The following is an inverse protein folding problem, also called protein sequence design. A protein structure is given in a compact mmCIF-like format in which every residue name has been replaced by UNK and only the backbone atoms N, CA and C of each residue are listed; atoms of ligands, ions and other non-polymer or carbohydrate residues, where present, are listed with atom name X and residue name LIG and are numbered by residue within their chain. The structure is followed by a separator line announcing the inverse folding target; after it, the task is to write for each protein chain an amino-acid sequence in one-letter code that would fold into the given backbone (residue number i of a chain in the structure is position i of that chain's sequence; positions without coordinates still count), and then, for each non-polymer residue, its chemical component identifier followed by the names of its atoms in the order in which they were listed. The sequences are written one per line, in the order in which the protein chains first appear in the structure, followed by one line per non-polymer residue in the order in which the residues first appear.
data_IF_130872550989
#
_entry.id   IF_130872550989
#
_cell.length_a   1.000
_cell.length_b   1.000
_cell.length_c   1.000
_cell.angle_alpha   90.00
_cell.angle_beta   90.00
_cell.angle_gamma   90.00
#
_symmetry.space_group_name_H-M   'P 1'
#
loop_
_entity.id
_entity.type
_entity.pdbx_description
1 polymer ?
#
# COMPACT_ATOMS: atom_id res chain seq x y z
N UNK A 1 32.50 -19.37 -7.27
CA UNK A 1 31.66 -19.99 -6.07
C UNK A 1 30.77 -18.83 -5.21
N UNK A 2 29.69 -19.46 -6.56
CA UNK A 2 27.77 -18.67 -6.16
C UNK A 2 27.24 -19.86 -5.20
N UNK A 3 26.53 -19.54 -4.17
CA UNK A 3 25.90 -20.50 -3.81
C UNK A 3 25.41 -20.79 -2.91
N UNK A 4 26.54 -20.55 -1.31
CA UNK A 4 26.30 -20.85 -0.03
C UNK A 4 25.48 -19.88 0.69
N UNK A 5 24.74 -19.15 0.34
CA UNK A 5 23.81 -17.79 1.01
C UNK A 5 22.44 -17.92 0.67
N UNK A 6 22.01 -18.70 0.21
CA UNK A 6 20.20 -18.61 -0.21
C UNK A 6 19.52 -19.80 0.17
N UNK A 7 18.60 -19.62 1.29
CA UNK A 7 17.51 -21.06 1.46
C UNK A 7 16.53 -20.72 0.88
N UNK A 8 16.25 -21.22 -0.22
CA UNK A 8 14.70 -21.37 -0.77
C UNK A 8 13.40 -21.62 0.07
N UNK A 9 13.67 -22.49 0.77
CA UNK A 9 12.69 -23.28 1.66
C UNK A 9 12.57 -22.20 2.47
N UNK A 10 13.58 -21.69 3.29
CA UNK A 10 13.35 -19.80 4.71
C UNK A 10 12.72 -19.12 3.12
N UNK A 11 13.25 -19.03 2.50
CA UNK A 11 12.13 -18.04 1.26
C UNK A 11 10.92 -18.22 1.15
N UNK A 12 10.26 -19.26 0.61
CA UNK A 12 9.05 -19.73 0.26
C UNK A 12 8.47 -20.01 1.25
N UNK A 13 8.50 -20.04 2.25
CA UNK A 13 7.93 -20.10 3.40
C UNK A 13 7.82 -18.54 4.19
N UNK A 14 8.66 -17.78 4.10
CA UNK A 14 8.42 -15.71 4.29
C UNK A 14 7.28 -15.73 3.20
N UNK A 15 7.39 -15.95 1.81
CA UNK A 15 6.80 -15.70 1.21
C UNK A 15 5.36 -16.19 1.61
N UNK A 16 4.58 -17.64 1.63
CA UNK A 16 3.81 -17.79 1.77
C UNK A 16 3.31 -17.14 3.08
N UNK A 17 3.95 -16.57 4.35
CA UNK A 17 3.22 -16.46 5.31
C UNK A 17 3.05 -14.79 4.65
N UNK A 18 3.67 -13.99 4.56
CA UNK A 18 3.34 -12.28 3.63
C UNK A 18 2.22 -12.63 2.64
N UNK A 19 2.14 -13.33 2.25
CA UNK A 19 1.24 -13.52 1.24
C UNK A 19 -0.44 -13.61 1.75
N UNK A 20 -0.01 -14.31 2.75
CA UNK A 20 -1.62 -14.73 3.51
C UNK A 20 -2.05 -13.18 4.38
N UNK A 21 -1.37 -12.02 4.89
CA UNK A 21 -1.78 -11.17 5.58
C UNK A 21 -2.22 -9.99 4.14
N UNK A 22 -3.56 -9.82 4.04
CA UNK A 22 -4.30 -8.56 3.35
C UNK A 22 -3.51 -7.07 3.77
N UNK A 23 -2.58 -6.41 2.81
CA UNK A 23 -1.74 -5.71 3.29
C UNK A 23 -1.66 -4.41 2.22
N UNK A 24 -2.63 -3.80 2.42
CA UNK A 24 -3.17 -2.41 1.51
C UNK A 24 -1.72 -1.32 2.04
N UNK A 25 -1.28 -0.18 1.42
CA UNK A 25 -0.97 0.43 2.21
C UNK A 25 -1.93 1.63 3.33
N UNK A 26 -1.03 1.71 4.54
CA UNK A 26 -1.02 2.60 5.93
C UNK A 26 -1.69 1.60 6.21
N UNK A 27 -1.62 -0.04 5.85
CA UNK A 27 -3.07 -0.76 6.41
C UNK A 27 -2.96 -1.23 8.02
N UNK A 28 -3.47 -1.87 8.63
CA UNK A 28 -3.16 -3.09 10.14
C UNK A 28 -2.10 -3.93 9.70
N UNK A 29 -2.74 -4.83 8.48
CA UNK A 29 -1.93 -5.81 8.12
C UNK A 29 -0.37 -5.32 7.73
N UNK A 30 -0.16 -4.05 7.11
CA UNK A 30 0.56 -3.40 6.45
C UNK A 30 2.01 -3.35 8.13
N UNK A 31 1.53 -2.94 8.93
CA UNK A 31 2.28 -2.67 10.34
C UNK A 31 2.83 -4.37 10.56
N UNK A 32 1.36 -5.35 10.88
CA UNK A 32 1.93 -6.77 11.10
C UNK A 32 2.98 -7.63 10.69
N UNK A 33 2.82 -7.24 9.15
CA UNK A 33 3.69 -7.79 8.47
C UNK A 33 5.34 -6.93 8.93
N UNK A 34 5.39 -5.55 9.06
CA UNK A 34 6.60 -5.22 9.03
C UNK A 34 7.39 -5.76 10.53
N UNK A 35 6.44 -5.86 11.34
CA UNK A 35 6.90 -6.11 12.67
C UNK A 35 7.22 -7.62 12.38
N UNK A 36 6.43 -8.56 12.26
CA UNK A 36 7.16 -10.00 11.54
C UNK A 36 8.31 -9.56 10.74
N UNK A 37 8.40 -9.17 9.75
CA UNK A 37 9.75 -8.73 9.26
C UNK A 37 11.21 -8.38 10.27
N UNK A 38 10.42 -7.44 10.91
CA UNK A 38 11.40 -6.65 11.81
C UNK A 38 12.11 -7.91 13.04
N UNK A 39 11.29 -8.76 13.49
CA UNK A 39 11.55 -10.09 14.20
C UNK A 39 12.17 -11.10 13.85
N UNK A 40 12.08 -11.76 12.62
CA UNK A 40 12.74 -12.32 12.06
C UNK A 40 13.96 -11.82 11.74
N UNK A 41 14.18 -10.36 11.25
CA UNK A 41 15.54 -10.09 11.35
C UNK A 41 16.31 -9.78 12.34
N UNK A 42 15.83 -9.86 13.59
CA UNK A 42 16.25 -10.09 14.96
C UNK A 42 16.76 -10.76 15.51
N UNK A 43 16.21 -12.25 15.01
CA UNK A 43 16.28 -13.58 15.14
C UNK A 43 17.55 -13.59 14.25
N UNK A 44 18.23 -13.27 13.57
CA UNK A 44 19.43 -13.37 12.77
C UNK A 44 20.44 -12.10 13.20
N UNK A 45 20.23 -11.62 14.31
CA UNK A 45 21.28 -10.90 15.25
C UNK A 45 21.35 -9.53 14.00
N UNK A 46 20.77 -8.48 12.84
CA UNK A 46 20.46 -7.96 12.64
C UNK A 46 19.60 -6.67 12.89
N UNK A 47 20.08 -5.67 13.14
CA UNK A 47 19.80 -4.47 14.08
C UNK A 47 18.46 -3.96 12.93
N UNK A 48 17.01 -4.15 13.24
CA UNK A 48 15.88 -3.64 12.53
C UNK A 48 15.02 -3.03 13.81
N UNK A 49 13.96 -1.98 13.23
CA UNK A 49 12.59 -0.88 13.73
C UNK A 49 12.01 -0.66 12.27
N UNK A 50 10.79 -0.76 13.29
CA UNK A 50 9.45 -0.57 12.24
C UNK A 50 9.36 0.78 12.43
N UNK A 51 9.83 1.72 11.67
CA UNK A 51 9.13 3.45 11.61
C UNK A 51 7.68 3.76 11.30
N UNK A 52 7.22 4.60 11.66
CA UNK A 52 5.95 5.02 11.14
C UNK A 52 5.62 6.47 10.90
N UNK A 53 5.28 6.12 9.92
CA UNK A 53 5.06 7.45 9.03
C UNK A 53 3.37 7.65 9.02
N UNK A 54 3.79 9.30 8.39
CA UNK A 54 1.84 9.73 8.40
C UNK A 54 1.45 9.29 6.80
N UNK A 55 0.52 8.74 6.75
CA UNK A 55 0.07 8.65 5.55
C UNK A 55 -1.12 9.74 5.56
N UNK A 56 -0.43 10.74 4.00
CA UNK A 56 -0.93 11.61 3.80
C UNK A 56 -2.54 10.89 2.80
N UNK A 57 -3.32 10.50 3.38
CA UNK A 57 -4.78 9.50 2.87
C UNK A 57 -5.44 10.91 1.91
N UNK A 58 -5.38 12.10 1.90
CA UNK A 58 -6.08 13.59 1.38
C UNK A 58 -5.63 13.52 0.09
N UNK A 59 -4.86 13.31 -0.30
CA UNK A 59 -4.29 13.21 -2.17
C UNK A 59 -5.53 13.56 -2.90
N UNK A 60 -6.18 12.09 -2.83
CA UNK A 60 -7.20 11.72 -4.03
C UNK A 60 -8.28 13.25 -3.54
N UNK A 61 -8.62 13.62 -2.23
CA UNK A 61 -9.52 14.28 -2.02
C UNK A 61 -10.10 15.64 -3.16
N UNK A 62 -9.03 16.97 -3.03
CA UNK A 62 -9.05 17.84 -3.95
C UNK A 62 -9.24 17.25 -5.62
N UNK A 63 -8.60 15.85 -5.97
CA UNK A 63 -8.51 15.20 -7.20
C UNK A 63 -9.90 14.94 -7.66
N UNK A 64 -11.00 14.14 -6.39
CA UNK A 64 -12.04 13.82 -6.61
C UNK A 64 -13.44 15.15 -6.79
N UNK A 65 -12.81 16.14 -5.99
CA UNK A 65 -13.80 17.47 -6.09
C UNK A 65 -13.97 18.25 -7.47
N UNK A 66 -12.42 18.08 -7.73
CA UNK A 66 -12.02 18.85 -9.56
C UNK A 66 -13.03 18.07 -10.39
N UNK A 67 -12.77 16.54 -10.38
CA UNK A 67 -13.66 15.83 -11.13
C UNK A 67 -15.11 15.82 -11.30
N UNK A 68 -15.43 16.01 -9.89
CA UNK A 68 -16.86 15.93 -9.72
C UNK A 68 -17.73 17.33 -9.61
N UNK A 69 -16.78 18.17 -9.85
CA UNK A 69 -17.00 19.84 -10.72
C UNK A 69 -17.08 19.94 -12.39
N UNK A 70 -16.21 19.07 -12.88
CA UNK A 70 -15.99 19.09 -14.03
C UNK A 70 -17.12 18.15 -14.54
N UNK A 71 -17.55 17.17 -14.47
CA UNK A 71 -18.82 16.21 -14.71
C UNK A 71 -19.82 16.71 -13.97
N UNK A 72 -20.05 17.90 -13.38
CA UNK A 72 -21.37 18.64 -13.17
C UNK A 72 -21.59 19.78 -14.21
N UNK A 73 -20.56 20.48 -14.45
CA UNK A 73 -20.40 21.57 -15.29
C UNK A 73 -20.83 21.00 -16.84
N UNK A 74 -20.16 19.70 -17.51
CA UNK A 74 -20.37 19.45 -18.42
C UNK A 74 -22.07 18.77 -18.88
N UNK A 75 -22.39 18.14 -17.32
CA UNK A 75 -23.71 17.72 -17.31
C UNK A 75 -24.62 19.12 -17.49
N UNK A 76 -24.42 20.11 -17.16
CA UNK A 76 -25.18 21.30 -17.27
C UNK A 76 -25.06 21.93 -18.92
N UNK A 77 -24.27 21.91 -19.04
CA UNK A 77 -23.70 22.85 -20.90
C UNK A 77 -24.11 21.55 -21.66
N UNK A 78 -24.66 20.52 -21.69
CA UNK A 78 -25.16 19.36 -22.27
C UNK A 78 -26.78 19.62 -22.66
N UNK A 79 -27.31 20.34 -20.92
CA UNK A 79 -28.79 20.26 -20.96
C UNK A 79 -28.68 21.83 -21.14
N UNK A 80 -28.51 22.76 -21.22
CA UNK A 80 -28.84 24.18 -21.70
C UNK A 80 -28.88 23.79 -23.30
N UNK A 81 -27.75 23.47 -23.73
CA UNK A 81 -27.94 22.57 -25.27
C UNK A 81 -28.67 22.26 -25.82
N UNK A 82 -29.71 21.01 -25.02
CA UNK A 82 -30.86 20.05 -25.74
C UNK A 82 -32.05 21.16 -25.39
N UNK A 83 -32.66 22.00 -24.44
CA UNK A 83 -33.36 22.42 -24.02
C UNK A 83 -33.38 23.87 -24.54
N UNK A 84 -32.23 24.86 -25.22
CA UNK A 84 -32.00 26.02 -25.67
C UNK A 84 -32.52 26.10 -27.17
#
# INVERSE_FOLDING_TARGET
MHGAGQDPAGLEAALHHLAAIERPSASEGEREAAEWIAARLEALDCEAQVEEERAHGTYWWPLGIAAAAGAVGGALASWGRRHG
#
